data_IF_075660190015
#
_entry.id   IF_075660190015
#
_cell.length_a   1.000
_cell.length_b   1.000
_cell.length_c   1.000
_cell.angle_alpha   90.00
_cell.angle_beta   90.00
_cell.angle_gamma   90.00
#
_symmetry.space_group_name_H-M   'P 1'
#
loop_
_entity.id
_entity.type
_entity.pdbx_description
1 polymer ?
#
# COMPACT_ATOMS: atom_id res chain seq x y z
N UNK A 1 -1.03 -11.39 -10.68
CA UNK A 1 -2.24 -11.92 -10.08
C UNK A 1 -3.22 -10.78 -11.41
N UNK A 2 -4.65 -11.82 -11.32
CA UNK A 2 -5.32 -11.11 -12.16
C UNK A 2 -6.52 -10.95 -11.53
N UNK A 3 -7.32 -9.46 -12.46
CA UNK A 3 -8.53 -8.89 -11.59
C UNK A 3 -9.41 -10.24 -11.59
N UNK A 4 -10.80 -10.24 -11.05
CA UNK A 4 -11.62 -10.80 -10.70
C UNK A 4 -12.54 -10.18 -11.09
N UNK A 5 -13.91 -10.56 -11.81
CA UNK A 5 -15.11 -9.59 -11.79
C UNK A 5 -16.23 -11.02 -11.75
N UNK A 6 -17.23 -10.08 -10.97
CA UNK A 6 -18.60 -10.80 -10.68
C UNK A 6 -19.54 -10.09 -10.96
N UNK A 7 -20.33 -11.02 -12.15
CA UNK A 7 -21.69 -10.34 -12.58
C UNK A 7 -22.89 -10.55 -11.72
N UNK A 8 -23.38 -8.84 -11.75
CA UNK A 8 -24.27 -9.00 -10.56
C UNK A 8 -25.60 -7.48 -11.05
N UNK A 9 -26.62 -7.82 -10.77
CA UNK A 9 -27.83 -6.54 -11.00
C UNK A 9 -27.06 -5.37 -10.43
N UNK A 10 -26.82 -4.25 -11.37
CA UNK A 10 -26.42 -2.82 -10.39
C UNK A 10 -26.82 -2.81 -9.06
N UNK A 11 -28.37 -2.62 -9.10
CA UNK A 11 -28.76 -2.45 -7.57
C UNK A 11 -27.85 -2.76 -6.38
N UNK A 12 -27.72 -4.24 -7.24
CA UNK A 12 -26.77 -5.00 -5.66
C UNK A 12 -25.53 -4.69 -5.72
N UNK A 13 -25.13 -4.29 -6.74
CA UNK A 13 -23.48 -3.69 -6.63
C UNK A 13 -23.57 -2.47 -6.09
N UNK A 14 -24.12 -1.85 -6.11
CA UNK A 14 -24.87 -0.53 -5.40
C UNK A 14 -24.91 -0.07 -3.47
N UNK A 15 -25.46 -1.54 -3.35
CA UNK A 15 -26.04 -1.65 -2.04
C UNK A 15 -24.60 -2.47 -1.26
N UNK A 16 -23.52 -3.68 -2.43
CA UNK A 16 -22.81 -3.56 -1.45
C UNK A 16 -21.68 -2.44 -1.47
N UNK A 17 -21.32 -1.84 -2.55
CA UNK A 17 -20.70 -0.84 -2.29
C UNK A 17 -20.83 0.30 -1.97
N UNK A 18 -21.97 0.96 -0.82
CA UNK A 18 -22.18 1.39 -0.18
C UNK A 18 -21.72 1.56 1.03
N UNK A 19 -21.97 0.30 1.83
CA UNK A 19 -21.78 -0.26 2.71
C UNK A 19 -20.69 -0.72 3.13
N UNK A 20 -19.95 -0.61 4.05
CA UNK A 20 -18.70 -1.20 4.70
C UNK A 20 -18.38 -2.32 5.26
N UNK A 21 -19.71 -2.58 5.81
CA UNK A 21 -19.87 -3.95 6.56
C UNK A 21 -20.35 -5.01 6.03
N UNK A 22 -20.61 -4.80 4.64
CA UNK A 22 -21.00 -5.52 3.28
C UNK A 22 -20.22 -6.59 3.48
N UNK A 23 -20.49 -7.76 2.46
CA UNK A 23 -19.81 -8.82 2.29
C UNK A 23 -20.26 -9.16 0.66
N UNK A 24 -20.07 -9.82 -0.40
CA UNK A 24 -19.97 -10.55 -1.41
C UNK A 24 -20.34 -12.30 -0.59
N UNK A 25 -21.73 -12.46 -0.68
CA UNK A 25 -21.49 -14.14 0.02
C UNK A 25 -21.71 -14.83 -1.09
N UNK A 26 -21.26 -16.36 -0.66
CA UNK A 26 -21.75 -17.28 -2.18
C UNK A 26 -22.72 -17.54 -2.44
N UNK A 27 -23.64 -17.59 -3.25
CA UNK A 27 -24.88 -18.32 -3.41
C UNK A 27 -25.01 -19.32 -2.82
N UNK A 28 -26.54 -19.22 -2.13
CA UNK A 28 -27.35 -20.73 -1.39
C UNK A 28 -27.07 -21.59 -1.42
N UNK A 29 -26.91 -22.19 -2.73
CA UNK A 29 -26.93 -22.86 -3.92
C UNK A 29 -25.40 -23.85 -3.91
N UNK A 30 -24.00 -22.35 -4.19
CA UNK A 30 -23.07 -22.91 -4.33
C UNK A 30 -21.95 -22.19 -3.20
N UNK A 31 -21.06 -23.68 -2.90
CA UNK A 31 -20.27 -23.10 -1.97
C UNK A 31 -19.32 -21.88 -2.43
N UNK A 32 -19.38 -21.20 -3.24
CA UNK A 32 -18.46 -20.37 -3.94
C UNK A 32 -19.62 -19.22 -4.47
N UNK A 33 -18.25 -18.04 -4.84
CA UNK A 33 -18.44 -16.76 -5.50
C UNK A 33 -17.99 -17.17 -7.07
N UNK A 34 -18.75 -17.39 -8.28
CA UNK A 34 -18.10 -17.15 -9.03
C UNK A 34 -17.96 -16.01 -9.63
N UNK A 35 -16.64 -15.94 -10.16
CA UNK A 35 -15.89 -14.75 -11.05
C UNK A 35 -15.91 -15.04 -12.35
N UNK A 36 -15.17 -14.16 -12.91
CA UNK A 36 -14.58 -14.07 -14.41
C UNK A 36 -13.77 -13.67 -14.71
N UNK A 37 -12.35 -13.38 -15.56
CA UNK A 37 -11.72 -12.70 -16.10
C UNK A 37 -12.13 -12.30 -16.81
N UNK A 38 -11.39 -11.17 -17.51
CA UNK A 38 -12.12 -9.75 -18.42
C UNK A 38 -12.42 -10.70 -19.59
N UNK A 39 -12.16 -11.26 -20.09
CA UNK A 39 -12.95 -12.15 -21.61
C UNK A 39 -13.84 -12.89 -21.18
N UNK A 40 -14.04 -13.22 -20.00
CA UNK A 40 -15.28 -14.07 -19.55
C UNK A 40 -16.32 -13.43 -18.82
N UNK A 41 -16.06 -12.00 -19.02
CA UNK A 41 -17.38 -11.24 -18.04
C UNK A 41 -18.78 -11.32 -18.94
N UNK A 42 -18.43 -10.81 -20.05
CA UNK A 42 -19.79 -10.87 -20.91
C UNK A 42 -20.44 -11.93 -21.01
N UNK A 43 -20.08 -13.01 -21.42
CA UNK A 43 -21.02 -14.11 -21.76
C UNK A 43 -21.38 -14.44 -20.09
N UNK A 44 -20.74 -14.73 -18.83
CA UNK A 44 -21.23 -14.83 -17.85
C UNK A 44 -22.54 -13.50 -17.28
N UNK A 45 -21.85 -12.81 -17.77
CA UNK A 45 -23.34 -11.68 -17.22
C UNK A 45 -24.59 -12.12 -18.28
N UNK A 46 -24.47 -12.62 -19.06
CA UNK A 46 -25.50 -12.54 -20.26
C UNK A 46 -26.40 -14.00 -19.72
N UNK A 47 -25.55 -14.58 -19.21
CA UNK A 47 -26.11 -16.13 -18.67
C UNK A 47 -26.52 -16.16 -17.49
N UNK A 48 -26.24 -15.04 -16.72
CA UNK A 48 -26.73 -15.13 -15.34
C UNK A 48 -27.18 -14.19 -14.33
N UNK A 49 -27.15 -13.13 -15.30
CA UNK A 49 -27.78 -11.51 -15.02
C UNK A 49 -28.15 -11.31 -16.19
N UNK A 50 -29.44 -11.52 -16.29
CA UNK A 50 -29.91 -11.14 -18.09
C UNK A 50 -30.78 -9.50 -17.69
N UNK A 51 -30.88 -8.90 -17.01
CA UNK A 51 -31.66 -7.49 -16.59
C UNK A 51 -30.20 -6.87 -15.59
N UNK A 52 -29.61 -5.38 -16.04
CA UNK A 52 -29.29 -4.60 -15.69
C UNK A 52 -27.81 -5.11 -15.26
N UNK A 53 -26.97 -5.87 -16.13
CA UNK A 53 -25.94 -6.46 -15.63
C UNK A 53 -25.05 -5.29 -15.19
N UNK A 54 -23.83 -5.63 -14.14
CA UNK A 54 -22.99 -4.81 -13.78
C UNK A 54 -21.82 -5.74 -13.75
N UNK A 55 -20.59 -5.49 -14.03
CA UNK A 55 -19.26 -6.12 -13.93
C UNK A 55 -18.49 -5.78 -12.23
N UNK A 56 -19.41 -6.51 -11.15
CA UNK A 56 -17.83 -5.91 -9.72
C UNK A 56 -16.73 -6.46 -10.11
N UNK A 57 -15.74 -5.66 -9.57
CA UNK A 57 -14.26 -5.44 -9.90
C UNK A 57 -13.77 -6.19 -7.93
N UNK A 58 -13.12 -7.00 -8.14
CA UNK A 58 -12.77 -7.85 -7.18
C UNK A 58 -10.92 -7.96 -7.19
N UNK A 59 -10.79 -7.33 -6.27
CA UNK A 59 -8.98 -7.42 -6.33
C UNK A 59 -8.70 -8.90 -5.05
N UNK A 60 -7.92 -9.50 -6.07
CA UNK A 60 -7.77 -10.97 -5.23
C UNK A 60 -6.87 -10.86 -4.52
N UNK A 61 -6.05 -9.76 -4.32
CA UNK A 61 -5.02 -9.59 -3.15
C UNK A 61 -5.87 -9.57 -1.70
N UNK A 62 -6.65 -9.30 -1.50
CA UNK A 62 -8.14 -8.93 -0.70
C UNK A 62 -8.89 -9.74 -0.02
N UNK A 63 -8.58 -10.84 -0.86
CA UNK A 63 -9.79 -12.04 -0.83
C UNK A 63 -8.77 -12.82 0.26
N UNK A 64 -9.61 -13.55 1.46
CA UNK A 64 -8.55 -13.79 2.44
C UNK A 64 -8.86 -15.56 2.23
N UNK A 65 -10.16 -15.65 1.28
CA UNK A 65 -10.07 -17.34 0.69
C UNK A 65 -9.43 -17.66 -0.19
N UNK A 66 -8.55 -18.77 -0.04
CA UNK A 66 -9.27 -19.44 -1.52
C UNK A 66 -9.40 -19.38 -2.99
N UNK A 67 -8.99 -18.95 -3.74
CA UNK A 67 -9.05 -18.36 -4.93
C UNK A 67 -8.78 -19.53 -5.81
N UNK A 68 -9.98 -20.75 -6.46
CA UNK A 68 -9.55 -21.70 -7.73
C UNK A 68 -9.89 -21.31 -9.23
N UNK A 69 -8.79 -21.72 -9.88
CA UNK A 69 -9.50 -21.40 -11.45
C UNK A 69 -9.68 -22.76 -12.32
N UNK A 70 -10.90 -22.84 -12.24
CA UNK A 70 -11.67 -24.40 -13.14
C UNK A 70 -12.19 -23.79 -14.26
N UNK A 71 -11.02 -25.00 -15.20
CA UNK A 71 -11.34 -25.16 -16.46
C UNK A 71 -12.43 -25.26 -16.71
N UNK A 72 -13.49 -24.43 -17.64
CA UNK A 72 -14.72 -24.72 -18.10
C UNK A 72 -15.05 -24.63 -19.52
N UNK A 73 -15.90 -24.77 -20.10
CA UNK A 73 -16.57 -24.62 -21.32
C UNK A 73 -16.48 -23.24 -22.01
N UNK A 74 -16.31 -22.18 -21.47
CA UNK A 74 -16.13 -20.87 -21.23
C UNK A 74 -14.56 -20.43 -20.71
N UNK A 75 -13.82 -21.23 -20.75
CA UNK A 75 -12.35 -20.87 -20.31
C UNK A 75 -12.16 -20.68 -18.85
N UNK A 76 -11.54 -20.47 -18.44
CA UNK A 76 -10.67 -20.35 -17.14
C UNK A 76 -11.80 -19.70 -16.40
N UNK A 77 -12.03 -20.32 -15.37
CA UNK A 77 -13.30 -19.16 -14.41
C UNK A 77 -12.61 -19.24 -12.50
N UNK A 78 -12.26 -18.68 -12.16
CA UNK A 78 -12.15 -18.14 -10.75
C UNK A 78 -13.47 -18.50 -9.90
N UNK A 79 -13.05 -19.47 -8.97
CA UNK A 79 -14.12 -19.77 -7.79
C UNK A 79 -13.21 -19.24 -6.52
N UNK A 80 -14.20 -18.61 -5.53
CA UNK A 80 -13.62 -17.57 -4.57
C UNK A 80 -14.75 -18.92 -3.02
N UNK A 81 -13.46 -19.36 -2.52
CA UNK A 81 -14.53 -20.14 -1.99
C UNK A 81 -14.63 -19.42 0.03
N UNK A 82 -15.17 -18.38 -0.28
CA UNK A 82 -16.27 -17.43 1.02
C UNK A 82 -16.69 -15.93 0.49
N UNK A 83 -16.89 -15.66 1.61
CA UNK A 83 -16.75 -14.42 1.24
C UNK A 83 -16.12 -13.53 0.35
N UNK A 84 -16.29 -12.50 0.09
CA UNK A 84 -15.41 -11.53 -0.66
C UNK A 84 -15.74 -10.24 0.36
N UNK A 85 -15.10 -10.14 0.86
CA UNK A 85 -15.18 -9.10 1.98
C UNK A 85 -15.19 -7.24 1.12
N UNK A 86 -16.00 -6.12 2.02
CA UNK A 86 -15.94 -5.49 1.42
C UNK A 86 -14.95 -4.35 0.65
N UNK A 87 -13.78 -4.75 1.11
CA UNK A 87 -12.37 -3.84 1.17
C UNK A 87 -12.40 -4.42 -0.22
N UNK A 88 -12.19 -5.75 -0.45
CA UNK A 88 -11.76 -6.40 -1.96
C UNK A 88 -12.71 -5.86 -3.35
N UNK A 89 -13.92 -5.85 -2.87
CA UNK A 89 -14.82 -4.77 -4.10
C UNK A 89 -14.45 -3.13 -4.22
N UNK A 90 -13.32 -3.34 -5.60
CA UNK A 90 -12.60 -1.84 -6.00
C UNK A 90 -14.07 -0.80 -6.11
N UNK A 91 -15.05 -1.72 -6.88
CA UNK A 91 -15.42 -0.71 -7.66
C UNK A 91 -16.49 -1.76 -8.57
N UNK A 92 -17.97 -0.78 -9.59
CA UNK A 92 -18.31 -1.84 -10.89
C UNK A 92 -18.01 -0.81 -11.84
N UNK A 93 -17.97 -1.53 -13.10
CA UNK A 93 -18.23 -1.18 -14.28
C UNK A 93 -19.16 -1.59 -15.37
N UNK A 94 -19.62 -0.76 -16.07
CA UNK A 94 -20.85 -0.77 -17.17
C UNK A 94 -19.92 -2.24 -18.25
N UNK A 95 -20.63 -3.12 -18.15
CA UNK A 95 -20.10 -3.92 -18.89
C UNK A 95 -19.20 -3.48 -20.59
N UNK A 96 -19.84 -2.65 -20.95
CA UNK A 96 -19.77 -1.57 -22.34
C UNK A 96 -18.10 -1.54 -22.25
N UNK A 97 -18.16 -0.58 -20.85
CA UNK A 97 -16.52 0.07 -20.52
C UNK A 97 -15.39 -1.17 -20.44
N UNK A 98 -15.80 -2.57 -20.31
CA UNK A 98 -14.47 -3.37 -20.15
C UNK A 98 -14.28 -3.67 -21.60
N UNK A 99 -14.88 -3.18 -22.46
CA UNK A 99 -14.52 -3.35 -23.74
C UNK A 99 -13.27 -2.11 -24.44
N UNK A 100 -12.00 -2.44 -24.26
CA UNK A 100 -11.29 -1.66 -23.69
C UNK A 100 -10.08 -1.37 -23.22
N UNK A 101 -10.46 -2.06 -21.91
CA UNK A 101 -9.52 -2.26 -20.72
C UNK A 101 -8.32 -3.06 -21.41
N UNK A 102 -6.94 -1.92 -21.16
CA UNK A 102 -5.54 -3.40 -21.21
C UNK A 102 -5.44 -4.02 -19.91
N UNK A 103 -4.93 -5.66 -20.69
CA UNK A 103 -5.30 -6.86 -19.74
C UNK A 103 -5.34 -6.96 -17.83
N UNK A 104 -5.96 -7.62 -17.49
CA UNK A 104 -6.26 -8.62 -16.59
C UNK A 104 -5.21 -8.55 -15.41
N UNK A 105 -4.44 -7.82 -15.29
CA UNK A 105 -3.87 -7.54 -14.45
C UNK A 105 -3.41 -6.91 -13.31
N UNK A 106 -3.32 -7.94 -12.04
CA UNK A 106 -3.21 -6.89 -10.48
C UNK A 106 -2.00 -6.51 -10.74
N UNK A 107 -1.28 -5.29 -10.74
CA UNK A 107 0.20 -5.07 -10.27
C UNK A 107 0.18 -4.85 -9.24
N UNK A 108 1.10 -5.52 -8.19
CA UNK A 108 1.46 -5.16 -6.97
C UNK A 108 1.47 -3.70 -6.62
N UNK A 109 1.76 -3.63 -5.39
CA UNK A 109 2.35 -2.29 -4.91
C UNK A 109 3.99 -2.30 -5.06
N UNK A 110 4.35 -0.95 -5.44
CA UNK A 110 6.27 -0.81 -5.42
C UNK A 110 6.13 0.37 -4.56
N UNK A 111 6.86 -0.21 -3.50
CA UNK A 111 6.97 0.50 -2.49
C UNK A 111 9.09 0.64 -2.41
N UNK A 112 9.34 1.99 -2.26
CA UNK A 112 10.40 2.48 -2.09
C UNK A 112 10.85 2.83 -0.89
N UNK A 113 11.91 2.28 -0.58
CA UNK A 113 12.77 2.05 1.22
C UNK A 113 13.94 3.00 0.58
N UNK A 114 13.82 4.44 0.55
CA UNK A 114 15.32 5.47 0.72
C UNK A 114 16.14 5.35 1.87
N UNK A 115 17.21 5.21 1.62
CA UNK A 115 18.73 4.29 2.74
C UNK A 115 19.49 5.23 2.42
N UNK A 116 19.79 6.38 3.30
CA UNK A 116 20.71 7.38 3.67
C UNK A 116 22.45 7.22 4.29
N UNK A 117 23.10 7.58 4.22
CA UNK A 117 24.04 7.57 5.59
C UNK A 117 23.72 8.43 6.39
N UNK A 118 24.17 8.13 7.62
CA UNK A 118 23.85 8.00 8.57
C UNK A 118 22.26 8.68 9.25
N UNK A 119 21.30 7.25 8.52
CA UNK A 119 20.17 6.91 8.89
C UNK A 119 19.95 6.07 10.12
N UNK A 120 18.72 6.02 10.85
CA UNK A 120 18.75 5.22 11.84
C UNK A 120 18.39 3.56 11.32
N UNK A 121 19.15 2.86 11.39
CA UNK A 121 18.84 1.28 11.05
C UNK A 121 16.99 0.75 10.92
N UNK A 122 17.27 0.75 12.34
CA UNK A 122 15.40 0.71 12.68
C UNK A 122 14.34 1.41 12.06
N UNK A 123 15.10 2.78 11.90
CA UNK A 123 13.52 3.47 11.21
C UNK A 123 13.40 2.75 9.57
N UNK A 124 14.17 2.37 9.13
CA UNK A 124 14.29 1.38 7.31
C UNK A 124 13.64 0.31 7.87
N UNK A 125 14.24 -0.62 8.50
CA UNK A 125 13.77 -1.99 8.88
C UNK A 125 12.62 -2.65 9.50
N UNK A 126 12.42 -1.31 9.84
CA UNK A 126 11.00 -1.59 11.25
C UNK A 126 9.79 -1.38 10.17
N UNK A 127 9.37 -0.68 9.16
CA UNK A 127 8.88 -0.35 7.69
C UNK A 127 8.99 -1.61 7.28
N UNK A 128 9.69 -1.80 6.71
CA UNK A 128 10.55 -2.62 5.52
C UNK A 128 9.90 -4.07 5.66
N UNK A 129 9.81 -4.81 7.19
CA UNK A 129 9.71 -6.12 7.85
C UNK A 129 8.13 -6.72 7.32
N UNK A 130 7.10 -5.37 8.30
CA UNK A 130 5.45 -5.44 7.97
C UNK A 130 4.86 -5.43 6.44
N UNK A 131 5.56 -4.96 5.69
CA UNK A 131 4.96 -4.06 4.35
C UNK A 131 6.04 -5.41 3.48
N UNK A 132 6.96 -6.23 3.82
CA UNK A 132 8.05 -6.87 3.06
C UNK A 132 6.60 -8.45 3.11
N UNK A 133 6.42 -8.58 3.84
CA UNK A 133 5.31 -9.38 4.86
C UNK A 133 4.07 -9.35 3.57
N UNK A 134 3.53 -8.57 3.07
CA UNK A 134 2.53 -8.54 1.97
C UNK A 134 2.66 -9.73 0.96
N UNK A 135 4.04 -9.45 -0.09
CA UNK A 135 4.39 -10.72 -1.06
C UNK A 135 4.93 -11.78 -0.20
N UNK A 136 5.66 -11.64 0.77
CA UNK A 136 6.21 -13.11 1.51
C UNK A 136 5.04 -13.73 2.12
N UNK A 137 3.80 -13.34 2.54
CA UNK A 137 3.10 -14.32 3.48
C UNK A 137 2.07 -14.64 2.14
N UNK A 138 2.45 -14.00 0.65
CA UNK A 138 0.91 -14.41 -0.19
C UNK A 138 -0.27 -14.03 -0.53
N UNK A 139 -0.40 -12.31 0.10
CA UNK A 139 -1.42 -11.37 0.78
C UNK A 139 -1.50 -11.23 -1.05
N UNK A 140 0.15 -10.38 -1.49
CA UNK A 140 -0.02 -9.91 -2.86
C UNK A 140 1.81 -10.06 -3.38
N UNK A 141 1.68 -11.55 -4.00
CA UNK A 141 3.11 -11.78 -4.12
C UNK A 141 3.78 -11.03 -5.59
N UNK A 142 2.45 -9.74 -6.11
CA UNK A 142 3.53 -8.78 -7.11
C UNK A 142 4.00 -7.41 -6.37
N UNK A 143 3.48 -7.59 -5.29
CA UNK A 143 3.80 -6.34 -4.30
C UNK A 143 5.69 -6.31 -4.16
N UNK A 144 6.26 -5.46 -4.55
CA UNK A 144 7.82 -5.22 -4.20
C UNK A 144 8.16 -4.04 -3.20
N UNK A 145 9.22 -4.89 -3.00
CA UNK A 145 9.78 -3.67 -1.35
C UNK A 145 11.47 -3.70 -2.22
N UNK A 146 11.71 -2.27 -2.43
CA UNK A 146 13.22 -2.16 -2.73
C UNK A 146 13.66 -0.82 -2.35
N UNK A 147 15.18 -1.38 -2.05
CA UNK A 147 15.85 -0.67 -0.25
C UNK A 147 16.64 0.23 -1.87
N UNK A 148 16.91 1.41 -1.77
CA UNK A 148 17.24 2.29 -2.97
C UNK A 148 18.18 3.75 -1.90
N UNK A 149 19.61 3.56 -2.77
CA UNK A 149 20.09 5.15 -2.06
C UNK A 149 20.11 6.04 -2.77
N UNK A 150 19.96 7.13 -1.40
CA UNK A 150 19.61 8.18 -1.59
C UNK A 150 21.30 8.94 -1.43
N UNK A 151 21.49 9.11 -1.51
CA UNK A 151 23.30 8.83 -1.60
C UNK A 151 23.93 8.74 -2.68
N UNK A 152 25.30 8.97 -3.08
CA UNK A 152 25.75 8.91 -4.40
C UNK A 152 26.18 7.23 -4.31
N UNK A 153 26.77 6.45 -3.32
CA UNK A 153 27.29 5.28 -2.88
C UNK A 153 26.20 4.35 -3.08
N UNK A 154 26.35 2.65 -2.81
CA UNK A 154 25.95 1.86 -2.74
C UNK A 154 25.71 1.22 -1.21
N UNK A 155 26.73 1.79 -0.25
CA UNK A 155 26.82 1.29 0.80
C UNK A 155 26.20 2.26 1.42
N UNK A 156 25.19 1.74 2.28
CA UNK A 156 24.34 2.99 2.15
C UNK A 156 23.60 3.57 4.05
N UNK A 157 24.89 2.31 4.97
CA UNK A 157 24.43 1.93 6.26
C UNK A 157 25.86 1.17 7.37
N UNK A 158 26.74 1.73 7.58
CA UNK A 158 27.69 1.12 8.61
C UNK A 158 27.26 0.82 10.39
N UNK A 159 27.69 0.19 11.04
CA UNK A 159 27.49 0.21 12.34
C UNK A 159 27.72 -1.02 12.75
N UNK A 160 28.29 -0.80 14.24
CA UNK A 160 28.49 -2.10 15.11
C UNK A 160 29.54 -3.47 14.46
N UNK A 161 29.96 -3.05 13.33
CA UNK A 161 30.79 -3.98 12.52
C UNK A 161 29.79 -4.88 11.31
N UNK A 162 28.45 -4.13 11.08
CA UNK A 162 27.69 -4.64 10.05
C UNK A 162 27.87 -3.35 9.07
N UNK A 163 27.24 -3.86 7.53
CA UNK A 163 27.32 -2.86 6.55
C UNK A 163 25.84 -3.18 5.60
N UNK A 164 25.37 -2.22 5.35
CA UNK A 164 23.81 -2.84 3.99
C UNK A 164 24.46 -1.85 3.04
N UNK A 165 24.23 -2.56 1.64
CA UNK A 165 24.68 -2.31 0.61
C UNK A 165 23.41 -2.31 -0.52
N UNK A 166 23.13 -1.46 -1.28
CA UNK A 166 21.83 -1.70 -2.63
C UNK A 166 22.17 -1.65 -3.76
N UNK A 167 21.16 -2.04 -4.74
CA UNK A 167 21.84 -1.93 -6.31
C UNK A 167 21.64 -0.62 -7.01
N UNK A 168 20.43 -0.13 -6.45
CA UNK A 168 20.43 1.52 -6.95
C UNK A 168 20.49 2.20 -6.41
N UNK A 169 20.77 3.27 -6.89
CA UNK A 169 21.69 4.88 -6.83
C UNK A 169 20.44 5.80 -6.93
N UNK A 170 19.84 6.51 -6.38
CA UNK A 170 19.41 7.41 -7.32
C UNK A 170 18.42 6.98 -8.37
N UNK A 171 17.97 6.10 -8.41
CA UNK A 171 16.72 5.59 -9.29
C UNK A 171 15.44 6.55 -9.67
N UNK A 172 15.21 6.60 -11.26
CA UNK A 172 13.67 7.71 -10.53
C UNK A 172 12.75 7.56 -9.92
N UNK A 173 11.82 8.13 -8.85
CA UNK A 173 11.03 7.80 -7.79
C UNK A 173 9.46 7.62 -8.59
N UNK A 174 9.61 7.69 -9.98
CA UNK A 174 8.08 7.48 -10.54
C UNK A 174 8.13 6.49 -10.79
N UNK A 175 8.51 5.22 -11.20
CA UNK A 175 7.89 4.04 -10.85
C UNK A 175 7.75 3.58 -9.33
N UNK A 176 7.32 4.03 -8.26
CA UNK A 176 7.15 3.62 -6.76
C UNK A 176 5.69 4.06 -6.71
N UNK A 177 4.87 3.41 -5.99
CA UNK A 177 3.48 3.62 -5.55
C UNK A 177 3.85 4.49 -4.26
N UNK A 178 4.66 3.77 -3.16
CA UNK A 178 5.08 4.10 -2.33
C UNK A 178 6.31 4.73 -2.10
N UNK A 179 6.78 6.06 -1.64
CA UNK A 179 8.20 6.13 -1.36
C UNK A 179 8.13 6.35 0.17
N UNK A 180 9.51 5.78 1.15
CA UNK A 180 9.28 5.75 2.43
C UNK A 180 10.78 6.10 2.85
N UNK A 181 10.71 7.70 3.63
CA UNK A 181 12.00 7.82 4.45
C UNK A 181 12.26 7.36 5.88
N UNK A 182 13.39 7.14 5.92
CA UNK A 182 13.95 6.70 7.39
C UNK A 182 14.58 8.10 8.12
N UNK A 183 14.50 8.00 8.90
CA UNK A 183 14.80 9.67 9.98
C UNK A 183 16.80 8.85 10.06
N UNK A 184 17.52 9.80 11.41
CA UNK A 184 18.40 9.82 11.55
C UNK A 184 19.12 11.19 11.51
N UNK A 185 20.50 11.01 11.64
CA UNK A 185 21.11 12.23 11.86
C UNK A 185 21.72 12.84 10.52
N UNK A 186 21.55 11.88 9.56
CA UNK A 186 21.70 11.90 8.53
C UNK A 186 20.64 13.31 7.48
N UNK A 187 19.38 12.98 7.95
CA UNK A 187 18.26 13.67 7.75
C UNK A 187 18.71 15.00 7.67
N UNK A 188 19.01 15.68 8.73
CA UNK A 188 19.76 17.04 8.63
C UNK A 188 20.64 17.53 7.70
N UNK A 189 21.07 16.95 7.37
CA UNK A 189 22.06 17.38 6.02
C UNK A 189 21.57 16.84 4.88
N UNK A 190 20.69 16.29 4.37
CA UNK A 190 20.07 16.17 3.26
C UNK A 190 18.97 17.03 3.46
N UNK A 191 18.39 17.73 3.90
CA UNK A 191 17.28 18.83 4.22
C UNK A 191 17.86 20.29 3.36
N UNK A 192 19.04 20.19 3.17
CA UNK A 192 19.80 21.15 2.58
C UNK A 192 20.43 20.57 1.14
N UNK A 193 20.68 19.49 1.00
CA UNK A 193 20.94 19.37 -0.07
C UNK A 193 20.08 19.00 -1.22
N UNK A 194 20.28 19.99 -2.14
CA UNK A 194 19.72 20.43 -3.73
C UNK A 194 19.61 19.63 -4.60
N UNK A 195 20.30 18.74 -4.58
CA UNK A 195 20.87 17.20 -5.81
C UNK A 195 19.97 16.16 -4.77
N UNK A 196 19.61 16.11 -3.42
CA UNK A 196 18.63 15.16 -2.88
C UNK A 196 17.22 15.67 -3.24
N UNK A 197 17.13 16.61 -2.89
CA UNK A 197 15.76 17.80 -2.77
C UNK A 197 14.99 17.21 -4.58
N UNK A 198 16.10 18.05 -5.60
CA UNK A 198 15.65 17.53 -7.28
C UNK A 198 15.64 16.45 -7.20
N UNK A 199 16.04 15.38 -6.56
CA UNK A 199 15.54 13.74 -7.11
C UNK A 199 14.90 13.19 -6.50
N UNK A 200 14.39 13.69 -5.55
CA UNK A 200 13.05 13.84 -4.46
C UNK A 200 11.89 13.89 -5.27
N UNK A 201 12.24 14.85 -6.04
CA UNK A 201 10.64 15.47 -6.84
C UNK A 201 10.67 14.82 -8.23
N UNK A 202 11.24 13.97 -8.43
CA UNK A 202 11.20 12.58 -9.21
C UNK A 202 9.84 11.98 -8.92
N UNK A 203 9.59 12.17 -7.69
CA UNK A 203 8.48 11.56 -7.16
C UNK A 203 7.10 12.00 -7.16
N UNK A 204 5.64 11.29 -7.93
CA UNK A 204 4.92 11.64 -8.21
C UNK A 204 3.90 12.45 -7.07
N UNK A 205 3.75 14.12 -7.12
CA UNK A 205 2.59 14.55 -5.32
C UNK A 205 1.56 13.81 -5.55
N UNK A 206 0.92 13.07 -6.19
CA UNK A 206 -0.09 12.80 -6.11
C UNK A 206 -0.47 11.43 -5.04
N UNK A 207 1.34 10.69 -5.57
CA UNK A 207 1.05 8.99 -4.50
C UNK A 207 1.67 9.35 -3.20
N UNK A 208 1.38 8.33 -1.97
CA UNK A 208 1.71 7.93 -0.98
C UNK A 208 3.01 8.41 -0.49
N UNK A 209 3.31 9.40 -0.10
CA UNK A 209 4.87 9.98 0.58
C UNK A 209 4.67 9.40 2.53
N UNK A 210 5.78 8.34 2.84
CA UNK A 210 5.96 8.16 3.74
C UNK A 210 6.99 8.52 4.65
N UNK A 211 6.82 8.61 5.98
CA UNK A 211 8.34 8.70 6.70
C UNK A 211 8.04 8.47 8.18
N UNK A 212 9.28 8.34 8.72
CA UNK A 212 9.64 7.69 10.25
C UNK A 212 10.63 9.08 10.45
N UNK A 213 10.08 9.04 12.28
CA UNK A 213 11.18 9.93 12.64
C UNK A 213 11.72 11.53 11.69
N UNK A 214 12.76 11.83 11.74
CA UNK A 214 13.35 12.53 11.28
C UNK A 214 13.20 12.92 9.45
N UNK A 215 12.70 11.56 8.49
CA UNK A 215 12.65 11.51 7.21
C UNK A 215 11.18 12.26 6.86
N UNK A 216 10.53 13.02 8.30
CA UNK A 216 9.92 13.88 8.05
C UNK A 216 9.80 15.23 7.13
N UNK A 217 11.03 15.44 8.03
CA UNK A 217 11.99 17.03 7.22
C UNK A 217 12.11 16.32 6.11
N UNK A 218 12.60 15.70 5.54
CA UNK A 218 12.77 16.05 3.99
C UNK A 218 11.68 15.79 3.45
N UNK A 219 10.52 14.75 3.45
CA UNK A 219 9.58 14.98 2.83
C UNK A 219 9.20 16.95 3.12
N UNK A 220 9.11 17.57 4.35
CA UNK A 220 8.64 18.87 4.17
C UNK A 220 9.70 19.96 3.26
N UNK A 221 11.02 19.71 3.53
CA UNK A 221 11.72 20.68 2.47
C UNK A 221 11.82 20.30 1.31
N UNK A 222 11.47 19.18 0.46
CA UNK A 222 10.74 18.61 -0.58
C UNK A 222 9.56 19.36 -0.98
N UNK A 223 8.39 19.97 0.23
CA UNK A 223 7.31 20.92 -0.16
C UNK A 223 6.10 19.92 -0.04
N UNK A 224 6.25 18.39 0.71
CA UNK A 224 5.05 17.84 0.48
C UNK A 224 4.12 17.81 1.79
N UNK A 225 4.59 18.46 2.81
CA UNK A 225 4.24 18.55 4.23
C UNK A 225 3.80 19.86 4.18
N UNK A 226 3.86 20.71 3.03
CA UNK A 226 3.36 22.48 3.90
C UNK A 226 1.47 22.12 3.90
N UNK A 227 1.63 23.37 4.98
CA UNK A 227 0.13 23.30 5.28
C UNK A 227 -0.79 21.66 6.00
N UNK A 228 -0.14 20.61 6.12
CA UNK A 228 -0.75 19.48 6.20
C UNK A 228 -0.23 19.07 7.49
N UNK A 229 -0.61 18.09 8.35
CA UNK A 229 -1.05 17.50 9.79
C UNK A 229 0.50 16.64 9.29
N UNK A 230 1.35 16.46 10.37
CA UNK A 230 2.49 15.75 10.72
C UNK A 230 2.86 15.80 11.53
N UNK A 231 3.74 14.41 12.17
CA UNK A 231 4.24 14.10 13.28
C UNK A 231 5.97 13.93 12.82
N UNK A 232 6.97 13.91 13.63
CA UNK A 232 8.54 13.72 13.69
C UNK A 232 9.12 13.26 15.16
N UNK A 233 10.43 12.51 15.19
CA UNK A 233 11.12 12.63 16.48
C UNK A 233 10.61 13.54 16.82
N UNK A 234 10.19 13.57 18.37
CA UNK A 234 10.23 14.88 19.31
C UNK A 234 11.21 15.99 19.47
N UNK A 235 12.43 15.40 19.13
CA UNK A 235 13.08 16.25 19.09
C UNK A 235 13.81 17.33 18.06
N UNK A 236 12.42 16.76 16.80
CA UNK A 236 12.71 17.68 15.77
C UNK A 236 11.58 18.19 15.34
N UNK A 237 10.38 18.52 16.45
CA UNK A 237 9.16 18.95 16.14
C UNK A 237 9.08 20.58 15.53
N UNK A 238 9.76 21.02 16.07
CA UNK A 238 9.95 22.78 15.93
C UNK A 238 10.61 22.75 14.66
N UNK A 239 11.70 21.82 14.05
CA UNK A 239 11.89 21.79 13.06
C UNK A 239 11.03 21.89 12.09
N UNK A 240 10.38 20.67 12.03
CA UNK A 240 9.07 20.36 11.20
C UNK A 240 7.70 21.55 11.25
N UNK A 241 7.53 22.07 12.09
CA UNK A 241 7.31 23.77 12.07
C UNK A 241 7.49 24.30 11.50
N UNK A 242 9.08 24.47 11.52
CA UNK A 242 9.68 25.64 10.56
C UNK A 242 9.82 25.40 9.55
N UNK A 243 9.41 24.39 8.99
CA UNK A 243 9.39 23.90 7.18
C UNK A 243 7.73 24.21 6.74
N UNK A 244 7.08 24.02 7.39
CA UNK A 244 5.71 24.53 7.22
C UNK A 244 4.52 23.32 7.43
N UNK A 245 5.09 22.63 8.10
CA UNK A 245 3.78 21.53 8.53
C UNK A 245 3.09 21.75 9.97
N UNK A 246 2.39 21.60 9.90
CA UNK A 246 0.98 21.46 11.42
C UNK A 246 1.55 20.47 11.81
N UNK A 247 1.85 20.69 13.46
CA UNK A 247 2.38 19.57 13.98
C UNK A 247 1.71 19.86 15.90
N UNK A 248 1.16 19.10 16.15
CA UNK A 248 0.62 18.96 17.45
C UNK A 248 1.18 19.43 18.80
N UNK A 249 0.56 20.14 19.65
CA UNK A 249 1.55 20.04 20.85
C UNK A 249 1.80 18.85 21.39
N UNK A 250 0.54 17.82 21.15
CA UNK A 250 0.60 16.44 22.01
C UNK A 250 0.74 15.51 20.51
N UNK A 251 2.19 15.62 20.17
CA UNK A 251 2.16 14.58 18.45
C UNK A 251 1.91 13.16 19.09
N UNK A 252 0.61 12.54 17.96
CA UNK A 252 0.64 11.45 17.98
C UNK A 252 1.67 10.57 17.38
N UNK A 253 1.63 9.32 17.77
CA UNK A 253 2.82 8.25 16.82
C UNK A 253 2.44 8.53 15.74
N UNK A 254 1.48 8.58 14.80
CA UNK A 254 1.26 8.49 13.71
C UNK A 254 0.49 9.50 13.48
N UNK A 255 0.60 10.39 11.83
CA UNK A 255 -0.06 11.37 11.22
C UNK A 255 -0.49 11.12 10.15
N UNK A 256 -1.47 10.54 9.50
CA UNK A 256 -2.28 10.73 8.02
C UNK A 256 -2.69 12.07 7.56
N UNK A 257 -1.91 12.90 6.63
CA UNK A 257 -2.88 13.64 6.07
C UNK A 257 -2.72 13.86 4.43
N UNK A 258 -3.70 14.15 3.63
CA UNK A 258 -3.76 13.62 1.93
C UNK A 258 -2.83 13.55 1.31
N UNK A 259 -2.47 12.03 1.57
CA UNK A 259 -1.02 12.01 0.06
C UNK A 259 0.08 11.35 1.43
N UNK A 260 -0.10 11.90 2.59
CA UNK A 260 1.04 11.76 3.61
C UNK A 260 0.78 10.76 4.88
N UNK A 261 1.61 10.17 4.86
CA UNK A 261 1.65 9.05 6.31
C UNK A 261 2.84 9.17 6.97
N UNK A 262 2.88 10.06 8.36
CA UNK A 262 4.20 10.67 8.89
C UNK A 262 4.26 9.41 10.59
N UNK A 263 5.13 9.14 10.97
CA UNK A 263 5.81 8.30 12.11
C UNK A 263 6.77 9.36 12.68
N UNK A 264 6.45 9.08 14.47
CA UNK A 264 7.42 10.04 14.87
C UNK A 264 8.56 8.73 15.60
N UNK A 265 8.45 8.20 16.49
CA UNK A 265 9.87 7.63 17.46
C UNK A 265 10.48 6.46 16.40
N UNK A 266 11.23 5.95 16.83
CA UNK A 266 12.35 4.76 16.00
C UNK A 266 11.17 3.18 15.94
N UNK A 267 10.87 3.07 17.11
CA UNK A 267 9.68 2.20 17.30
C UNK A 267 8.18 2.25 16.20
N UNK A 268 8.33 3.58 16.03
CA UNK A 268 6.91 3.95 15.28
C UNK A 268 6.63 3.28 13.94
N UNK A 269 8.23 2.72 13.33
CA UNK A 269 8.34 2.21 12.11
C UNK A 269 7.46 0.88 11.90
N UNK A 270 7.12 0.25 12.74
CA UNK A 270 6.60 -0.70 12.80
C UNK A 270 4.86 -0.27 12.44
N UNK A 271 4.31 0.77 13.32
CA UNK A 271 2.83 1.08 13.52
C UNK A 271 2.79 2.14 12.03
N UNK A 272 3.85 2.44 11.40
CA UNK A 272 3.73 2.38 10.13
C UNK A 272 3.77 2.08 8.81
N UNK A 273 4.57 0.88 9.57
CA UNK A 273 4.69 -0.39 8.66
C UNK A 273 3.10 -1.49 8.44
N UNK A 274 2.47 -1.20 9.45
CA UNK A 274 1.29 -1.86 9.48
C UNK A 274 0.25 -0.77 8.69
N UNK A 275 0.11 0.52 9.30
CA UNK A 275 -0.97 1.08 8.75
C UNK A 275 -0.55 1.43 6.89
N UNK A 276 0.48 1.27 6.45
CA UNK A 276 0.68 0.97 5.05
C UNK A 276 0.21 -0.42 4.38
N UNK A 277 0.35 -1.43 5.35
CA UNK A 277 -0.09 -2.83 4.96
C UNK A 277 -2.00 -2.60 4.99
N UNK A 278 -2.44 -2.30 5.80
CA UNK A 278 -3.98 -1.58 5.88
C UNK A 278 -4.27 -0.60 5.13
N UNK A 279 -3.66 0.12 4.32
CA UNK A 279 -4.15 0.79 3.69
C UNK A 279 -3.91 0.58 2.21
N UNK A 280 -2.91 -0.33 1.78
CA UNK A 280 -2.53 -0.92 0.21
C UNK A 280 -3.24 -2.52 0.38
N UNK A 281 -3.37 -3.55 1.52
CA UNK A 281 -3.70 -4.71 1.61
C UNK A 281 -4.86 -4.93 2.26
N UNK A 282 -5.52 -3.58 2.80
CA UNK A 282 -6.51 -3.99 3.58
C UNK A 282 -6.35 -4.20 5.51
N UNK A 283 -7.53 -4.42 6.16
CA UNK A 283 -7.24 -4.45 7.45
C UNK A 283 -7.40 -6.54 8.15
N UNK A 284 -7.60 -6.97 7.03
CA UNK A 284 -7.50 -8.69 7.64
C UNK A 284 -6.06 -8.73 7.21
N UNK A 285 -5.48 -8.45 6.34
CA UNK A 285 -3.78 -8.58 5.88
C UNK A 285 -2.73 -7.52 6.84
N UNK A 286 -3.09 -6.57 7.52
CA UNK A 286 -2.59 -6.10 8.58
C UNK A 286 -2.52 -6.63 9.85
N UNK A 287 -3.49 -6.66 10.36
CA UNK A 287 -3.84 -7.81 11.09
C UNK A 287 -3.38 -9.51 11.33
N UNK A 288 -3.13 -10.10 10.02
CA UNK A 288 -2.82 -10.92 9.82
C UNK A 288 -0.70 -10.95 9.99
N UNK A 289 -0.14 -10.38 9.55
CA UNK A 289 0.81 -9.43 9.46
C UNK A 289 1.43 -9.44 10.95
N UNK A 290 0.48 -8.61 11.30
CA UNK A 290 1.13 -8.20 12.81
C UNK A 290 0.87 -9.06 13.96
N UNK A 291 -0.78 -10.37 13.92
CA UNK A 291 -0.26 -11.84 14.76
C UNK A 291 0.89 -12.47 14.39
N UNK A 292 1.72 -12.46 13.23
CA UNK A 292 2.73 -13.54 12.44
C UNK A 292 3.49 -13.03 12.95
N UNK A 293 3.49 -11.30 13.00
CA UNK A 293 5.16 -10.66 14.06
C UNK A 293 4.97 -10.58 15.36
N UNK A 294 3.78 -11.26 16.14
CA UNK A 294 3.76 -11.48 17.82
C UNK A 294 3.66 -9.84 18.02
N UNK A 295 2.64 -9.20 17.62
CA UNK A 295 2.73 -8.12 17.73
C UNK A 295 1.50 -7.41 18.63
N UNK A 296 0.93 -6.73 19.56
CA UNK A 296 0.11 -6.59 20.71
C UNK A 296 -1.29 -6.32 19.93
N UNK A 297 -2.17 -6.71 20.20
CA UNK A 297 -3.60 -6.90 19.79
C UNK A 297 -3.71 -5.46 20.03
N UNK A 298 -4.23 -4.27 18.98
CA UNK A 298 -4.30 -2.77 19.37
C UNK A 298 -2.71 -2.09 18.82
N UNK A 299 -2.22 -2.83 18.36
CA UNK A 299 -0.68 -2.27 18.52
C UNK A 299 -0.92 -1.06 17.21
N UNK A 300 -0.28 0.17 18.14
CA UNK A 300 -0.20 1.11 16.35
C UNK A 300 -1.94 1.93 17.06
N UNK A 301 -3.22 1.92 17.32
CA UNK A 301 -4.25 2.29 18.19
C UNK A 301 -3.96 3.19 18.80
#
# INVERSE_FOLDING_TARGET
>A
MRWLYHALPRSQATALLADAASELAPATVESFVHASFLPQVEASARLYVPHDPVALLIDPRRVPHRVEVVSTPRGPMPHIHGAVPRDALVGALELGELSGQAADQVVGTRFAFVAFEGMTLLDLVGVLDPVSRIASMGFDPESTCEVVSGTLGTSVWEGAGARLSVAKVRPNLGGYDVVILPGGPGAHSLVRDTAFLRWLETYPPNRLAASVCTGSLLWAAAGRLRGKHATTHASALDALRGLGAQVSDTPPRLVADTGTLTAGGVTAGLDLGLELVRRVAGEATAAAIARQMELPAGFGA
#
